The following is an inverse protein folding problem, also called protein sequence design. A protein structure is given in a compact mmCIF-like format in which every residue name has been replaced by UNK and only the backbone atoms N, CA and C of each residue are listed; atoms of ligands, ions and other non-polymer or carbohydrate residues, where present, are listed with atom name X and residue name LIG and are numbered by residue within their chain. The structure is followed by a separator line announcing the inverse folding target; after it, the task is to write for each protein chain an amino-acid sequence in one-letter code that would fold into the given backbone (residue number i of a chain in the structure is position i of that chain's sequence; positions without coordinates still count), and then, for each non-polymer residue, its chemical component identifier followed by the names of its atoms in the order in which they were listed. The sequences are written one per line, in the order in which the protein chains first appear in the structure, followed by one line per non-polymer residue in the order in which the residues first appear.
data_IF_265390160272
#
_entry.id   IF_265390160272
#
_cell.length_a   1.000
_cell.length_b   1.000
_cell.length_c   1.000
_cell.angle_alpha   90.00
_cell.angle_beta   90.00
_cell.angle_gamma   90.00
#
_symmetry.space_group_name_H-M   'P 1'
#
loop_
_entity.id
_entity.type
_entity.pdbx_description
1 polymer ?
#
# COMPACT_ATOMS: atom_id res chain seq x y z
N UNK A 1 42.82 -33.56 -9.53
CA UNK A 1 43.65 -32.81 -8.69
C UNK A 1 43.27 -31.52 -9.83
N UNK A 2 42.22 -30.30 -9.34
CA UNK A 2 42.51 -28.94 -9.10
C UNK A 2 41.11 -28.31 -8.39
N UNK A 3 41.14 -27.70 -7.27
CA UNK A 3 42.09 -26.46 -7.04
C UNK A 3 40.82 -25.24 -6.80
N UNK A 4 40.68 -25.24 -5.31
CA UNK A 4 40.05 -24.07 -4.47
C UNK A 4 39.25 -23.63 -5.29
N UNK A 5 37.90 -23.10 -5.21
CA UNK A 5 37.28 -21.57 -5.43
C UNK A 5 36.42 -21.37 -4.08
N UNK A 6 36.56 -20.36 -3.69
CA UNK A 6 36.38 -19.59 -2.11
C UNK A 6 34.84 -19.68 -2.44
N UNK A 7 34.82 -19.15 -0.76
CA UNK A 7 33.04 -18.89 -0.45
C UNK A 7 32.74 -17.55 -0.51
N UNK A 8 31.34 -17.55 -1.26
CA UNK A 8 30.39 -15.97 -1.12
C UNK A 8 29.05 -16.47 -1.14
N UNK A 9 28.64 -16.86 0.49
CA UNK A 9 28.39 -15.66 1.49
C UNK A 9 27.60 -13.91 0.79
N UNK A 10 25.85 -14.55 1.34
CA UNK A 10 25.29 -13.55 1.54
C UNK A 10 24.62 -12.86 -0.07
N UNK A 11 23.38 -13.68 -0.44
CA UNK A 11 22.26 -12.97 -1.09
C UNK A 11 21.52 -12.97 -0.14
N UNK A 12 21.79 -11.32 0.15
CA UNK A 12 20.81 -10.24 0.73
C UNK A 12 19.76 -10.39 0.08
N UNK A 13 18.51 -10.16 0.57
CA UNK A 13 17.29 -9.48 0.01
C UNK A 13 17.55 -8.35 -0.82
N UNK A 14 16.89 -8.97 -2.24
CA UNK A 14 16.34 -7.65 -2.99
C UNK A 14 14.96 -8.10 -3.86
N UNK A 15 14.11 -7.59 -2.88
CA UNK A 15 13.35 -6.67 -3.06
C UNK A 15 12.11 -7.57 -4.05
N UNK A 16 10.79 -7.77 -3.61
CA UNK A 16 9.21 -7.74 -3.72
C UNK A 16 9.46 -7.34 -5.35
N UNK A 17 8.90 -7.92 -5.87
CA UNK A 17 8.10 -8.04 -7.81
C UNK A 17 7.52 -7.26 -7.93
N UNK A 18 7.41 -6.86 -8.98
CA UNK A 18 6.60 -5.23 -8.88
C UNK A 18 5.19 -5.72 -9.23
N UNK A 19 4.19 -4.83 -8.70
CA UNK A 19 2.40 -4.30 -8.63
C UNK A 19 2.87 -2.80 -8.87
N UNK A 20 2.74 -2.62 -10.36
CA UNK A 20 1.81 -1.58 -10.07
C UNK A 20 1.83 -0.21 -9.74
N UNK A 21 2.64 0.46 -10.62
CA UNK A 21 3.24 2.16 -10.11
C UNK A 21 1.91 2.58 -10.52
N UNK A 22 0.40 2.42 -10.35
CA UNK A 22 -0.81 3.44 -10.53
C UNK A 22 -0.33 4.66 -9.99
N UNK A 23 0.07 5.66 -10.49
CA UNK A 23 0.53 6.96 -10.23
C UNK A 23 -0.37 7.14 -8.89
N UNK A 24 0.28 7.02 -7.46
CA UNK A 24 -0.18 7.13 -5.94
C UNK A 24 0.59 8.63 -5.84
N UNK A 25 1.15 9.05 -6.42
CA UNK A 25 1.13 10.84 -6.59
C UNK A 25 0.81 11.68 -6.73
N UNK A 26 -0.80 11.17 -7.84
CA UNK A 26 -1.82 12.38 -7.78
C UNK A 26 -2.56 13.22 -6.65
N UNK A 27 -2.57 14.22 -6.44
CA UNK A 27 -2.86 14.84 -5.34
C UNK A 27 -4.48 14.55 -5.28
N UNK A 28 -4.65 13.92 -4.18
CA UNK A 28 -6.42 13.78 -3.63
C UNK A 28 -6.34 14.48 -2.88
N UNK A 29 -7.95 14.68 -3.13
CA UNK A 29 -8.94 15.72 -1.96
C UNK A 29 -9.31 14.75 -1.03
N UNK A 30 -8.50 15.45 0.15
CA UNK A 30 -8.86 14.75 1.90
C UNK A 30 -9.97 15.87 2.19
N UNK A 31 -10.31 16.71 1.56
CA UNK A 31 -11.24 18.04 2.25
C UNK A 31 -12.52 17.38 2.64
N UNK A 32 -12.93 17.10 3.93
CA UNK A 32 -13.95 16.58 4.49
C UNK A 32 -13.93 15.29 4.87
N UNK A 33 -12.91 14.66 4.30
CA UNK A 33 -12.36 13.05 5.34
C UNK A 33 -11.36 13.84 6.75
N UNK A 34 -11.83 13.03 7.50
CA UNK A 34 -10.64 12.92 8.74
C UNK A 34 -9.35 12.10 8.33
N UNK A 35 -8.50 12.64 8.63
CA UNK A 35 -6.93 11.53 8.65
C UNK A 35 -6.75 10.65 8.91
N UNK A 36 -7.56 10.41 10.12
CA UNK A 36 -7.28 9.17 10.89
C UNK A 36 -8.10 8.37 9.87
N UNK A 37 -9.09 8.19 9.51
CA UNK A 37 -10.32 7.25 8.95
C UNK A 37 -9.03 6.78 7.41
N UNK A 38 -8.43 7.91 7.16
CA UNK A 38 -7.62 7.20 5.73
C UNK A 38 -6.83 6.59 6.04
N UNK A 39 -5.81 6.49 7.32
CA UNK A 39 -4.83 6.30 7.90
C UNK A 39 -5.00 4.23 8.29
N UNK A 40 -6.21 4.37 9.76
CA UNK A 40 -6.90 3.08 9.54
C UNK A 40 -7.55 2.36 7.88
N UNK A 41 -7.90 2.99 7.34
CA UNK A 41 -8.25 1.83 5.90
C UNK A 41 -6.84 1.64 5.27
N UNK A 42 -5.83 2.52 5.34
CA UNK A 42 -4.66 2.36 4.72
C UNK A 42 -3.87 1.06 5.41
N UNK A 43 -4.44 1.19 6.68
CA UNK A 43 -3.32 -0.25 7.72
C UNK A 43 -4.23 -1.08 7.47
N UNK A 44 -5.60 -1.26 7.33
CA UNK A 44 -6.36 -2.67 7.81
C UNK A 44 -6.66 -3.30 6.26
N UNK A 45 -6.72 -2.41 5.25
CA UNK A 45 -6.67 -2.89 3.92
C UNK A 45 -4.76 -2.92 2.90
N UNK A 46 -4.45 -2.75 3.79
CA UNK A 46 -2.93 -2.50 3.41
C UNK A 46 -3.14 -2.12 1.35
N UNK A 47 -3.93 -1.24 1.54
CA UNK A 47 -4.01 0.04 0.26
C UNK A 47 -2.91 1.26 0.12
N UNK A 48 -2.72 1.86 -0.75
CA UNK A 48 -2.41 3.62 -0.80
C UNK A 48 -3.25 4.55 -0.28
N UNK A 49 -2.76 5.50 -0.01
CA UNK A 49 -3.52 6.62 0.86
C UNK A 49 -4.78 7.12 -0.40
N UNK A 50 -4.24 7.36 -1.59
CA UNK A 50 -5.07 7.45 -2.93
C UNK A 50 -6.17 6.97 -2.81
N UNK A 51 -6.58 5.21 -2.80
CA UNK A 51 -7.05 4.39 -2.18
C UNK A 51 -8.15 4.53 -1.45
N UNK A 52 -7.52 4.67 -0.28
CA UNK A 52 -8.54 4.78 0.96
C UNK A 52 -9.11 6.59 0.76
N UNK A 53 -8.45 7.31 0.14
CA UNK A 53 -8.94 8.67 0.16
C UNK A 53 -9.98 8.42 -0.79
N UNK A 54 -9.92 7.78 -2.36
CA UNK A 54 -11.28 7.56 -2.94
C UNK A 54 -12.29 6.84 -2.11
N UNK A 55 -11.68 5.45 -1.59
CA UNK A 55 -13.14 4.80 -1.22
C UNK A 55 -13.98 5.26 0.48
N UNK A 56 -13.26 6.11 0.83
CA UNK A 56 -14.14 7.63 1.90
C UNK A 56 -14.52 8.06 1.17
N UNK A 57 -14.86 8.70 0.34
CA UNK A 57 -15.28 9.77 -0.76
C UNK A 57 -16.09 9.41 -1.38
N UNK A 58 -16.12 7.71 -1.82
CA UNK A 58 -17.46 7.09 -2.46
C UNK A 58 -18.49 6.84 -1.26
N UNK A 59 -17.67 6.53 -0.21
CA UNK A 59 -18.17 6.02 1.11
C UNK A 59 -18.93 7.23 2.08
N UNK A 60 -19.03 8.57 1.41
CA UNK A 60 -19.08 9.55 1.90
C UNK A 60 -18.73 10.03 4.11
N UNK A 61 -17.43 9.10 3.52
CA UNK A 61 -16.88 9.60 4.80
C UNK A 61 -17.03 8.26 6.01
N UNK A 62 -17.95 7.40 5.43
CA UNK A 62 -18.40 6.51 6.38
C UNK A 62 -17.14 5.35 6.06
N UNK A 63 -15.95 5.14 7.35
CA UNK A 63 -15.17 4.40 7.20
C UNK A 63 -15.01 2.72 7.27
N UNK A 64 -16.54 2.16 7.73
CA UNK A 64 -16.88 0.97 7.97
C UNK A 64 -17.14 0.77 6.53
N UNK A 65 -17.96 1.26 5.79
CA UNK A 65 -18.08 0.62 4.69
C UNK A 65 -17.16 0.86 3.37
N UNK A 66 -16.21 1.87 3.72
CA UNK A 66 -15.00 1.96 3.14
C UNK A 66 -14.06 1.05 3.42
N UNK A 67 -14.01 0.18 4.45
CA UNK A 67 -13.06 -0.65 4.79
C UNK A 67 -13.39 -1.92 4.41
N UNK A 68 -15.01 -2.11 4.29
CA UNK A 68 -15.91 -3.19 3.69
C UNK A 68 -15.61 -3.64 2.24
N UNK A 69 -15.38 -2.07 1.29
CA UNK A 69 -15.51 -1.90 0.05
C UNK A 69 -14.14 -2.16 -0.58
N UNK A 70 -12.88 -2.02 0.80
CA UNK A 70 -11.63 -2.28 -0.18
C UNK A 70 -10.75 -3.74 0.52
N UNK A 71 -11.98 -4.80 1.61
CA UNK A 71 -11.50 -5.65 2.13
C UNK A 71 -12.41 -6.86 1.62
N UNK A 72 -13.47 -6.61 0.69
CA UNK A 72 -14.38 -7.49 -0.47
C UNK A 72 -13.38 -8.03 -1.36
#
# INVERSE_FOLDING_TARGET
MMKDFPVQSASALKQIEGVQEVDESAPVDESGLESKDIEMVMSQCSVSRHRAVLALRENQGDIVNAIMALSD
#
